data_IF_876496198834
#
_entry.id   IF_876496198834
#
_cell.length_a   1.000
_cell.length_b   1.000
_cell.length_c   1.000
_cell.angle_alpha   90.00
_cell.angle_beta   90.00
_cell.angle_gamma   90.00
#
_symmetry.space_group_name_H-M   'P 1'
#
loop_
_entity.id
_entity.type
_entity.pdbx_description
1 polymer ?
#
# COMPACT_ATOMS: atom_id res chain seq x y z
N UNK A 1 -2.66 -18.36 4.21
CA UNK A 1 -2.58 -17.00 4.40
C UNK A 1 -2.60 -16.22 3.18
N UNK A 2 -3.54 -15.96 2.88
CA UNK A 2 -2.78 -15.42 1.33
C UNK A 2 -2.74 -13.37 1.28
N UNK A 3 -1.61 -13.15 1.04
CA UNK A 3 -1.58 -11.44 1.46
C UNK A 3 -1.76 -11.22 0.12
N UNK A 4 -3.16 -10.26 -0.20
CA UNK A 4 -3.28 -9.68 -1.53
C UNK A 4 -3.16 -8.17 -0.83
N UNK A 5 -2.34 -7.51 -2.26
CA UNK A 5 -2.07 -6.34 -2.33
C UNK A 5 -2.67 -5.51 -2.89
N UNK A 6 -3.20 -4.64 -2.67
CA UNK A 6 -3.99 -3.65 -3.58
C UNK A 6 -3.18 -2.63 -3.84
N UNK A 7 -3.30 -2.44 -5.34
CA UNK A 7 -2.45 -1.34 -5.66
C UNK A 7 -3.87 -0.04 -6.38
N UNK A 8 -3.65 1.01 -5.62
CA UNK A 8 -5.04 2.52 -6.30
C UNK A 8 -4.59 2.87 -7.48
N UNK A 9 -4.94 2.68 -9.02
CA UNK A 9 -3.97 2.88 -9.93
C UNK A 9 -4.99 4.24 -10.75
N UNK A 10 -4.43 5.91 -9.51
CA UNK A 10 -5.19 6.78 -10.66
C UNK A 10 -4.61 7.35 -11.55
N UNK A 11 -5.12 7.37 -12.52
CA UNK A 11 -4.68 8.25 -13.90
C UNK A 11 -3.57 9.32 -14.26
N UNK A 12 -2.83 8.95 -15.00
CA UNK A 12 -1.17 9.97 -15.33
C UNK A 12 -1.66 11.32 -15.77
N UNK A 13 -1.65 11.88 -15.77
CA UNK A 13 -1.75 13.46 -16.60
C UNK A 13 -0.66 13.24 -17.22
N UNK A 14 -0.56 13.45 -18.48
CA UNK A 14 0.47 13.83 -19.95
C UNK A 14 1.67 14.46 -19.65
N UNK A 15 2.90 13.96 -20.32
CA UNK A 15 4.26 14.99 -19.76
C UNK A 15 3.97 15.72 -20.52
N UNK A 16 4.72 16.78 -20.13
CA UNK A 16 5.25 18.29 -20.30
C UNK A 16 6.27 18.52 -20.44
N UNK A 17 6.83 17.92 -21.78
CA UNK A 17 8.31 17.81 -22.04
C UNK A 17 8.96 19.50 -21.72
N UNK A 18 9.45 19.04 -20.05
CA UNK A 18 10.20 20.39 -19.56
C UNK A 18 11.82 20.40 -20.60
N UNK A 19 12.30 21.37 -21.19
CA UNK A 19 14.07 21.61 -21.82
C UNK A 19 14.94 21.83 -20.37
N UNK A 20 15.08 20.67 -20.27
CA UNK A 20 16.37 20.25 -18.85
C UNK A 20 17.44 20.92 -19.11
N UNK A 21 18.42 21.93 -18.22
CA UNK A 21 19.50 22.81 -18.16
C UNK A 21 20.66 20.96 -17.90
N UNK A 22 21.53 21.70 -18.48
CA UNK A 22 22.90 20.60 -17.95
C UNK A 22 22.67 20.42 -16.28
N UNK A 23 22.71 21.38 -15.81
CA UNK A 23 22.58 21.63 -14.20
C UNK A 23 21.36 20.08 -13.72
N UNK A 24 20.36 20.21 -14.29
CA UNK A 24 19.34 19.65 -13.89
C UNK A 24 19.60 17.97 -14.32
N UNK A 25 20.01 17.68 -15.48
CA UNK A 25 20.73 16.52 -15.81
C UNK A 25 21.68 15.60 -14.75
N UNK A 26 22.62 16.18 -14.21
CA UNK A 26 23.64 15.87 -13.18
C UNK A 26 22.78 15.37 -11.99
N UNK A 27 22.15 16.44 -11.54
CA UNK A 27 21.30 16.14 -10.33
C UNK A 27 20.34 14.51 -10.14
N UNK A 28 19.68 14.97 -11.68
CA UNK A 28 18.55 13.55 -11.98
C UNK A 28 19.35 12.25 -12.03
N UNK A 29 20.41 12.44 -12.67
CA UNK A 29 21.74 11.11 -12.87
C UNK A 29 21.82 10.70 -11.78
N UNK A 30 22.04 11.10 -10.67
CA UNK A 30 22.82 10.98 -9.29
C UNK A 30 21.59 10.13 -8.56
N UNK A 31 20.70 10.87 -8.54
CA UNK A 31 18.89 10.60 -7.80
C UNK A 31 18.99 9.05 -8.38
N UNK A 32 18.90 8.82 -10.06
CA UNK A 32 18.77 7.65 -10.73
C UNK A 32 19.51 6.66 -10.31
N UNK A 33 21.05 7.05 -10.08
CA UNK A 33 22.29 5.84 -9.31
C UNK A 33 21.79 5.45 -7.85
N UNK A 34 21.05 6.61 -6.78
CA UNK A 34 20.49 6.68 -6.01
C UNK A 34 19.58 5.29 -5.56
N UNK A 35 18.19 5.33 -6.72
CA UNK A 35 16.86 4.64 -6.72
C UNK A 35 17.49 3.45 -7.37
N UNK A 36 18.68 3.12 -8.42
CA UNK A 36 18.98 2.03 -8.86
C UNK A 36 20.07 0.87 -7.65
N UNK A 37 20.85 1.62 -7.13
CA UNK A 37 21.46 1.22 -6.00
C UNK A 37 20.31 0.51 -4.54
N UNK A 38 18.91 1.07 -4.63
CA UNK A 38 18.48 0.69 -3.22
C UNK A 38 17.45 -0.32 -3.91
N UNK A 39 16.80 -0.22 -4.70
CA UNK A 39 16.30 -1.15 -5.39
C UNK A 39 16.85 -2.39 -6.01
N UNK A 40 18.17 -2.38 -5.94
CA UNK A 40 19.04 -4.03 -6.32
C UNK A 40 19.46 -4.16 -5.16
N UNK A 41 18.97 -3.30 -3.75
CA UNK A 41 19.31 -4.04 -2.51
C UNK A 41 17.85 -4.45 -1.96
N UNK A 42 16.65 -4.38 -2.57
CA UNK A 42 15.45 -4.52 -2.43
C UNK A 42 14.71 -3.51 -1.55
N UNK A 43 15.21 -2.48 -1.46
CA UNK A 43 14.53 -1.41 -0.72
C UNK A 43 13.63 -0.93 -1.75
N UNK A 44 12.16 -0.89 -1.32
CA UNK A 44 10.93 -0.23 -2.38
C UNK A 44 11.45 1.39 -2.40
N UNK A 45 11.30 2.10 -3.63
CA UNK A 45 11.46 3.62 -3.97
C UNK A 45 10.83 4.44 -2.83
N UNK A 46 9.86 4.36 -1.99
CA UNK A 46 8.79 5.07 -1.13
C UNK A 46 10.28 5.16 -0.07
N UNK A 47 11.22 4.34 0.20
CA UNK A 47 11.78 4.40 1.46
C UNK A 47 13.42 4.71 0.94
N UNK A 48 13.55 5.00 -0.02
CA UNK A 48 14.61 5.41 -0.49
C UNK A 48 14.95 7.03 0.08
N UNK A 49 15.75 7.64 0.88
CA UNK A 49 15.81 8.60 1.23
C UNK A 49 16.67 9.49 0.37
N UNK A 50 15.59 10.50 0.00
CA UNK A 50 16.06 11.73 -1.23
C UNK A 50 15.91 13.17 -0.15
N UNK A 51 17.37 13.76 -0.88
CA UNK A 51 17.81 15.05 -0.37
C UNK A 51 16.68 16.37 -0.55
N UNK A 52 15.78 16.76 -1.32
CA UNK A 52 14.94 17.70 -1.29
C UNK A 52 13.52 17.17 -2.07
N UNK A 53 12.94 18.38 -1.96
CA UNK A 53 11.58 18.09 -2.87
C UNK A 53 11.71 18.34 -4.35
N UNK A 54 12.75 18.89 -4.98
CA UNK A 54 12.76 18.28 -6.72
C UNK A 54 13.34 17.39 -6.30
N UNK A 55 13.86 16.57 -5.93
CA UNK A 55 14.04 15.01 -6.34
C UNK A 55 12.94 14.53 -5.84
N UNK A 56 12.43 14.40 -4.74
CA UNK A 56 11.31 13.46 -4.96
C UNK A 56 10.27 13.70 -6.07
N UNK A 57 9.89 14.83 -6.66
CA UNK A 57 9.49 15.68 -7.47
C UNK A 57 9.98 14.51 -8.89
N UNK A 58 11.13 14.38 -8.98
CA UNK A 58 11.51 13.77 -9.69
C UNK A 58 10.94 12.17 -9.78
N UNK A 59 11.86 11.60 -8.44
CA UNK A 59 10.95 10.12 -8.75
C UNK A 59 9.68 9.60 -8.71
N UNK A 60 8.91 10.88 -8.45
CA UNK A 60 7.61 10.61 -8.45
C UNK A 60 7.00 11.08 -9.56
N UNK A 61 7.52 10.90 -10.66
CA UNK A 61 6.99 11.02 -11.86
C UNK A 61 7.52 10.35 -13.06
N UNK A 62 8.70 9.22 -12.25
CA UNK A 62 8.84 8.01 -12.83
C UNK A 62 7.50 6.76 -13.39
N UNK A 63 7.10 7.59 -11.92
CA UNK A 63 5.77 6.50 -11.36
C UNK A 63 5.97 5.08 -11.43
N UNK A 64 6.90 4.96 -10.75
CA UNK A 64 7.50 3.43 -10.08
C UNK A 64 6.71 2.80 -9.31
N UNK A 65 5.98 1.46 -9.47
CA UNK A 65 5.44 0.77 -8.73
C UNK A 65 5.71 0.87 -6.91
N UNK A 66 6.85 0.48 -6.53
CA UNK A 66 7.73 0.64 -5.24
C UNK A 66 7.47 1.97 -4.98
N UNK A 67 7.35 3.19 -5.66
CA UNK A 67 7.30 4.50 -5.04
C UNK A 67 5.50 4.81 -4.89
N UNK A 68 4.60 3.88 -4.59
CA UNK A 68 3.62 4.22 -4.87
C UNK A 68 2.62 3.79 -3.07
N UNK A 69 1.83 4.41 -2.64
CA UNK A 69 1.82 4.40 -1.18
C UNK A 69 1.11 2.77 -1.11
N UNK A 70 1.60 1.66 0.01
CA UNK A 70 0.68 0.56 0.06
C UNK A 70 0.07 0.65 1.32
N UNK A 71 -1.24 -0.16 0.81
CA UNK A 71 -2.17 -0.38 1.94
C UNK A 71 -1.94 -2.32 2.04
N UNK A 72 -1.99 -2.94 3.38
CA UNK A 72 -1.74 -4.24 3.54
C UNK A 72 -3.20 -4.55 4.09
N UNK A 73 -3.77 -5.19 3.44
CA UNK A 73 -4.76 -6.37 3.73
C UNK A 73 -4.28 -7.82 4.43
N UNK A 74 -4.94 -7.93 5.52
CA UNK A 74 -4.65 -9.15 6.15
C UNK A 74 -5.98 -9.81 6.27
N UNK A 75 -5.67 -10.98 5.25
CA UNK A 75 -6.69 -11.67 5.57
C UNK A 75 -6.86 -12.87 6.10
N UNK A 76 -8.04 -12.97 7.32
CA UNK A 76 -7.74 -13.37 8.57
C UNK A 76 -9.41 -14.46 8.51
N UNK A 77 -9.42 -15.75 9.23
CA UNK A 77 -10.88 -16.47 9.47
C UNK A 77 -11.98 -15.33 10.34
N UNK A 78 -12.74 -16.09 10.58
CA UNK A 78 -13.90 -15.28 10.73
C UNK A 78 -13.84 -15.41 12.19
N UNK A 79 -13.22 -16.34 13.25
CA UNK A 79 -13.11 -15.99 14.38
C UNK A 79 -11.75 -14.96 14.56
N UNK A 80 -11.07 -14.54 14.10
CA UNK A 80 -9.87 -13.40 14.57
C UNK A 80 -10.44 -12.08 13.82
N UNK A 81 -11.46 -11.94 13.21
CA UNK A 81 -12.32 -10.92 12.46
C UNK A 81 -13.03 -10.14 13.88
N UNK A 82 -13.55 -10.91 14.45
CA UNK A 82 -14.21 -10.01 16.04
C UNK A 82 -13.35 -9.09 16.91
N UNK A 83 -12.04 -9.81 17.19
CA UNK A 83 -10.97 -8.42 17.87
C UNK A 83 -10.40 -7.64 16.53
N UNK A 84 -10.60 -7.86 15.43
CA UNK A 84 -9.61 -7.21 14.94
C UNK A 84 -8.46 -8.00 13.97
N UNK A 85 -8.34 -8.69 14.25
CA UNK A 85 -7.21 -9.85 14.42
C UNK A 85 -6.19 -9.78 15.60
N UNK A 86 -6.37 -8.93 16.66
CA UNK A 86 -5.29 -8.54 17.55
C UNK A 86 -4.70 -9.98 18.58
N UNK A 87 -5.62 -10.91 18.88
CA UNK A 87 -5.02 -12.58 19.11
C UNK A 87 -4.43 -12.99 18.36
N UNK A 88 -4.17 -12.76 16.54
CA UNK A 88 -4.19 -13.32 15.99
C UNK A 88 -1.86 -13.12 15.57
N UNK A 89 -0.94 -13.97 15.74
CA UNK A 89 0.16 -13.30 15.55
C UNK A 89 0.91 -13.11 14.43
N UNK A 90 -0.02 -13.67 13.29
CA UNK A 90 0.85 -13.02 11.93
C UNK A 90 0.02 -11.69 11.81
N UNK A 91 -1.47 -11.34 12.14
CA UNK A 91 -1.86 -9.75 11.98
C UNK A 91 -0.36 -9.06 12.78
N UNK A 92 -0.05 -9.41 13.93
CA UNK A 92 0.76 -8.46 14.65
C UNK A 92 2.07 -8.23 14.04
N UNK A 93 2.37 -9.62 13.12
CA UNK A 93 4.06 -8.96 12.31
C UNK A 93 3.27 -8.28 11.29
N UNK A 94 2.39 -8.36 10.39
CA UNK A 94 1.84 -7.33 9.21
C UNK A 94 2.02 -6.20 9.66
N UNK A 95 1.33 -5.69 11.26
CA UNK A 95 1.22 -3.96 11.72
C UNK A 95 1.99 -3.75 11.75
N UNK A 96 3.89 -4.62 12.60
CA UNK A 96 4.66 -3.91 13.15
C UNK A 96 5.74 -3.59 11.26
N UNK A 97 5.03 -5.03 10.37
CA UNK A 97 6.22 -4.71 9.43
C UNK A 97 5.50 -3.19 8.57
N UNK A 98 4.52 -3.09 8.39
CA UNK A 98 3.45 -2.33 8.20
C UNK A 98 3.92 -0.40 8.67
N UNK A 99 3.97 -0.50 10.03
CA UNK A 99 4.36 0.40 10.99
C UNK A 99 6.09 0.61 10.04
N UNK A 100 7.17 -0.43 10.51
CA UNK A 100 8.26 0.08 10.22
C UNK A 100 8.19 1.08 8.40
N UNK A 101 7.11 0.92 7.70
CA UNK A 101 7.10 1.11 6.27
C UNK A 101 6.48 2.84 6.19
N UNK A 102 5.73 3.04 7.61
CA UNK A 102 4.82 4.45 7.70
C UNK A 102 3.92 3.44 6.92
N UNK A 103 2.72 2.39 6.79
CA UNK A 103 2.21 1.73 6.24
C UNK A 103 0.29 1.96 7.14
N UNK A 104 -0.09 1.43 6.26
CA UNK A 104 -1.61 1.28 7.02
C UNK A 104 -1.73 -0.21 6.93
N UNK A 105 -2.85 -0.70 7.73
CA UNK A 105 -3.16 -2.49 7.88
C UNK A 105 -4.29 -2.57 8.13
N UNK A 106 -5.31 -3.28 7.44
CA UNK A 106 -6.96 -3.63 7.61
C UNK A 106 -7.11 -4.79 7.96
N UNK A 107 -8.01 -5.70 8.38
CA UNK A 107 -8.12 -6.89 8.71
C UNK A 107 -9.72 -7.09 7.93
N UNK A 108 -9.33 -8.36 7.34
CA UNK A 108 -10.71 -8.51 6.49
C UNK A 108 -10.76 -9.97 6.11
N UNK A 109 -11.98 -10.75 6.35
CA UNK A 109 -11.91 -11.81 5.66
C UNK A 109 -13.23 -11.99 4.64
N UNK A 110 -12.01 -12.80 3.71
CA UNK A 110 -12.45 -12.75 2.19
C UNK A 110 -13.90 -13.61 2.28
N UNK A 111 -13.40 -14.71 3.06
CA UNK A 111 -14.98 -15.28 3.15
C UNK A 111 -16.43 -14.93 3.48
N UNK A 112 -16.05 -14.22 4.52
CA UNK A 112 -17.41 -13.32 4.82
C UNK A 112 -17.64 -12.57 3.88
N UNK A 113 -17.22 -11.73 3.42
CA UNK A 113 -17.06 -11.19 2.05
C UNK A 113 -17.91 -11.33 0.81
N UNK A 114 -17.51 -12.43 0.36
CA UNK A 114 -18.34 -13.88 -0.49
C UNK A 114 -19.50 -13.95 0.34
N UNK A 115 -19.66 -14.06 0.97
CA UNK A 115 -21.15 -14.55 1.99
C UNK A 115 -21.95 -13.24 1.79
N UNK A 116 -21.64 -12.16 2.28
CA UNK A 116 -22.44 -10.60 2.28
C UNK A 116 -22.56 -10.12 0.75
N UNK A 117 -21.67 -10.80 0.00
CA UNK A 117 -22.22 -10.38 -1.43
C UNK A 117 -23.16 -10.61 -2.04
N UNK A 118 -23.76 -12.23 -1.41
CA UNK A 118 -24.76 -13.20 -2.09
C UNK A 118 -26.29 -12.73 -1.05
N UNK A 119 -26.32 -11.94 -0.10
CA UNK A 119 -27.39 -11.10 1.14
C UNK A 119 -28.26 -10.06 0.18
N UNK A 120 -29.09 -9.90 0.22
CA UNK A 120 -30.10 -8.78 0.16
C UNK A 120 -29.15 -7.08 1.06
N UNK A 121 -29.98 -6.28 0.71
CA UNK A 121 -29.49 -5.41 1.57
C UNK A 121 -29.79 -4.97 3.39
N UNK A 122 -31.20 -5.88 3.81
CA UNK A 122 -31.26 -5.94 5.19
C UNK A 122 -30.74 -7.13 5.60
N UNK A 123 -30.96 -8.38 4.81
CA UNK A 123 -29.86 -9.38 5.50
C UNK A 123 -28.75 -9.58 5.38
N UNK A 124 -27.81 -8.10 5.01
CA UNK A 124 -26.60 -7.65 5.26
C UNK A 124 -26.55 -6.91 6.46
N UNK A 125 -27.23 -6.24 7.18
CA UNK A 125 -27.59 -5.52 8.08
C UNK A 125 -27.65 -6.41 9.65
N UNK A 126 -28.45 -7.31 9.09
CA UNK A 126 -27.99 -8.53 10.17
C UNK A 126 -27.67 -9.56 10.60
N UNK A 127 -26.44 -9.86 9.29
CA UNK A 127 -25.60 -10.62 9.57
C UNK A 127 -24.38 -9.70 9.62
N UNK A 128 -24.06 -8.64 9.73
CA UNK A 128 -23.00 -7.64 10.20
C UNK A 128 -23.00 -7.46 11.63
N UNK A 129 -24.37 -7.03 12.47
CA UNK A 129 -24.84 -6.68 13.44
C UNK A 129 -23.87 -7.60 14.28
N UNK A 130 -24.55 -9.59 13.54
CA UNK A 130 -24.86 -10.81 14.54
C UNK A 130 -23.08 -10.92 14.74
N UNK A 131 -22.27 -10.30 13.74
CA UNK A 131 -20.91 -10.58 13.86
C UNK A 131 -20.33 -9.59 14.76
N UNK A 132 -21.15 -8.45 15.34
CA UNK A 132 -20.38 -7.48 16.02
C UNK A 132 -19.67 -6.24 15.49
N UNK A 133 -19.61 -6.24 13.59
CA UNK A 133 -18.76 -5.62 12.99
C UNK A 133 -19.82 -4.32 12.51
N UNK A 134 -19.17 -3.28 13.31
CA UNK A 134 -19.95 -2.03 12.45
C UNK A 134 -19.77 -1.72 10.80
N UNK A 135 -20.40 -1.03 10.12
CA UNK A 135 -20.47 -0.49 8.70
C UNK A 135 -19.77 0.89 8.99
#
# INVERSE_FOLDING_TARGET
MVFTVFFSCRTVPSIARAVLSVGSLKKELAVLETLKKGLEEGTPARLIELNDDDEKAFVDSLTLLTGKPVLYAANVCEDDLADDGQSNEYVKQVREYAANEGSEVFVLCAKIEEEISELDDDEKKEFLAALGVST
#
